data_IF_062706715923
#
_entry.id   IF_062706715923
#
_cell.length_a   1.000
_cell.length_b   1.000
_cell.length_c   1.000
_cell.angle_alpha   90.00
_cell.angle_beta   90.00
_cell.angle_gamma   90.00
#
_symmetry.space_group_name_H-M   'P 1'
#
loop_
_entity.id
_entity.type
_entity.pdbx_description
1 polymer ?
#
# COMPACT_ATOMS: atom_id res chain seq x y z
N UNK A 1 -19.69 13.01 35.50
CA UNK A 1 -18.82 12.86 35.26
C UNK A 1 -18.65 12.07 34.39
N UNK A 2 -19.02 12.39 32.63
CA UNK A 2 -19.34 11.12 31.93
C UNK A 2 -17.55 10.94 31.32
N UNK A 3 -17.69 9.77 31.05
CA UNK A 3 -16.35 9.06 30.43
C UNK A 3 -15.95 9.56 29.41
N UNK A 4 -14.69 10.10 29.38
CA UNK A 4 -13.70 10.31 27.86
C UNK A 4 -12.82 9.03 27.57
N UNK A 5 -13.21 8.95 26.46
CA UNK A 5 -11.88 8.15 25.42
C UNK A 5 -12.10 7.16 24.94
N UNK A 6 -12.15 6.46 24.04
CA UNK A 6 -11.17 5.40 22.98
C UNK A 6 -12.59 4.62 22.15
N UNK A 7 -13.72 4.50 22.51
CA UNK A 7 -14.72 4.20 21.93
C UNK A 7 -15.38 4.06 20.35
N UNK A 8 -13.94 4.35 19.88
CA UNK A 8 -14.39 4.14 17.92
C UNK A 8 -15.43 3.09 17.69
N UNK A 9 -16.08 2.98 16.73
CA UNK A 9 -16.47 1.59 16.00
C UNK A 9 -15.28 0.91 15.79
N UNK A 10 -15.25 -0.42 15.51
CA UNK A 10 -13.87 -0.66 13.99
C UNK A 10 -14.70 0.00 13.25
N UNK A 11 -13.58 0.66 12.45
CA UNK A 11 -14.13 1.26 11.50
C UNK A 11 -13.02 -0.04 10.42
N UNK A 12 -14.70 -1.04 9.95
CA UNK A 12 -14.44 -1.92 9.34
C UNK A 12 -13.83 -1.71 7.68
N UNK A 13 -12.58 -1.27 7.28
CA UNK A 13 -12.25 -0.89 6.28
C UNK A 13 -12.02 -1.89 5.40
N UNK A 14 -13.04 -1.61 3.94
CA UNK A 14 -12.48 -2.26 3.58
C UNK A 14 -11.65 -2.33 2.25
N UNK A 15 -10.39 -3.30 1.87
CA UNK A 15 -9.30 -3.02 1.01
C UNK A 15 -9.48 -3.33 -0.62
N UNK A 16 -9.45 -3.15 -1.13
CA UNK A 16 -9.15 -4.02 -2.37
C UNK A 16 -8.35 -4.14 -2.96
N UNK A 17 -7.34 -5.45 -3.61
CA UNK A 17 -6.01 -5.37 -4.02
C UNK A 17 -6.30 -5.16 -5.48
N UNK A 18 -5.56 -3.82 -5.67
CA UNK A 18 -4.94 -3.70 -7.42
C UNK A 18 -3.80 -4.40 -7.66
N UNK A 19 -3.64 -5.25 -9.04
CA UNK A 19 -2.43 -5.08 -9.44
C UNK A 19 -2.00 -4.65 -10.52
N UNK A 20 -2.70 -3.38 -10.78
CA UNK A 20 -2.56 -2.16 -11.79
C UNK A 20 -3.17 -0.81 -10.83
N UNK A 21 -3.21 0.64 -11.39
CA UNK A 21 -4.13 1.33 -11.01
C UNK A 21 -5.03 1.45 -12.27
N UNK A 22 -6.31 1.40 -11.69
CA UNK A 22 -7.64 0.78 -12.05
C UNK A 22 -7.90 2.58 -13.06
N UNK A 23 -8.47 2.69 -13.84
CA UNK A 23 -9.11 3.79 -14.79
C UNK A 23 -9.85 4.85 -13.04
N UNK A 24 -9.55 6.14 -13.14
CA UNK A 24 -9.94 7.12 -12.42
C UNK A 24 -12.16 7.21 -12.15
N UNK A 25 -12.67 6.40 -13.29
CA UNK A 25 -13.83 6.14 -13.33
C UNK A 25 -14.34 4.77 -12.35
N UNK A 26 -13.60 3.81 -12.42
CA UNK A 26 -13.56 2.44 -11.77
C UNK A 26 -13.01 2.49 -10.32
N UNK A 27 -12.39 3.47 -10.38
CA UNK A 27 -11.96 3.91 -8.71
C UNK A 27 -13.59 4.79 -8.15
N UNK A 28 -13.79 5.22 -8.88
CA UNK A 28 -15.06 6.27 -8.61
C UNK A 28 -16.07 5.11 -8.13
N UNK A 29 -16.25 4.39 -8.56
CA UNK A 29 -17.47 3.29 -8.96
C UNK A 29 -17.18 2.56 -7.51
N UNK A 30 -15.80 1.85 -7.50
CA UNK A 30 -15.47 1.07 -6.14
C UNK A 30 -15.57 1.39 -5.28
N UNK A 31 -15.25 2.56 -5.09
CA UNK A 31 -15.65 3.70 -3.27
C UNK A 31 -17.00 4.07 -3.22
N UNK A 32 -17.57 4.11 -4.43
CA UNK A 32 -18.98 4.79 -4.23
C UNK A 32 -20.10 3.07 -3.80
N UNK A 33 -19.50 1.81 -3.69
CA UNK A 33 -19.90 0.74 -3.47
C UNK A 33 -19.46 0.28 -2.03
N UNK A 34 -18.28 1.38 -1.58
CA UNK A 34 -17.96 0.86 -0.34
C UNK A 34 -16.59 0.46 -0.20
N UNK A 35 -15.42 0.58 -1.01
CA UNK A 35 -14.35 0.67 -0.80
C UNK A 35 -13.75 1.60 -0.03
N UNK A 36 -13.44 1.43 1.25
CA UNK A 36 -12.79 2.83 1.91
C UNK A 36 -10.98 2.85 1.46
N UNK A 37 -9.99 1.65 1.50
CA UNK A 37 -8.66 1.69 0.61
C UNK A 37 -8.87 0.88 -0.79
N UNK A 38 -7.78 1.08 -1.31
CA UNK A 38 -6.70 0.23 -1.88
C UNK A 38 -5.81 -0.25 -1.73
N UNK A 39 -5.21 -1.47 -1.97
CA UNK A 39 -4.18 -1.87 -2.23
C UNK A 39 -3.53 -2.28 -3.21
N UNK A 40 -2.36 -1.42 -3.93
CA UNK A 40 -1.39 -1.66 -5.32
C UNK A 40 -0.45 -2.98 -4.85
N UNK A 41 -0.73 -3.80 -5.03
CA UNK A 41 -0.48 -4.97 -5.13
C UNK A 41 1.08 -5.15 -6.32
N UNK A 42 2.32 -5.09 -5.88
CA UNK A 42 3.29 -4.46 -6.92
C UNK A 42 4.17 -5.87 -7.08
N UNK A 43 3.45 -7.07 -6.24
CA UNK A 43 4.19 -8.36 -6.58
C UNK A 43 3.78 -8.80 -8.15
N UNK A 44 2.37 -8.59 -8.05
CA UNK A 44 1.52 -9.35 -9.07
C UNK A 44 1.39 -8.34 -10.26
N UNK A 45 1.59 -6.95 -9.93
CA UNK A 45 1.78 -5.85 -11.34
C UNK A 45 2.72 -6.44 -12.42
N UNK A 46 2.76 -5.95 -13.72
CA UNK A 46 3.85 -5.54 -14.57
C UNK A 46 4.87 -4.83 -14.17
N UNK A 47 4.62 -3.71 -13.35
CA UNK A 47 5.73 -2.21 -12.62
C UNK A 47 6.69 -3.48 -12.48
N UNK A 48 7.74 -2.45 -13.33
CA UNK A 48 9.24 -2.83 -13.03
C UNK A 48 9.98 -1.90 -12.43
N UNK A 49 9.77 -0.52 -12.48
CA UNK A 49 10.18 0.17 -12.29
C UNK A 49 9.76 1.52 -10.92
N UNK A 50 10.92 2.21 -10.16
CA UNK A 50 10.52 3.34 -9.76
C UNK A 50 8.80 4.18 -10.18
N UNK A 51 9.40 4.88 -11.07
CA UNK A 51 9.32 5.50 -11.86
C UNK A 51 7.53 4.91 -12.69
N UNK A 52 7.18 3.64 -12.80
CA UNK A 52 6.20 3.32 -12.92
C UNK A 52 5.68 3.07 -12.30
N UNK A 53 5.96 3.07 -10.15
CA UNK A 53 5.47 2.58 -8.96
C UNK A 53 4.93 4.08 -9.05
N UNK A 54 5.80 5.05 -8.65
CA UNK A 54 5.16 5.81 -8.57
C UNK A 54 3.90 6.87 -9.70
N UNK A 55 4.06 6.34 -10.49
CA UNK A 55 2.74 6.89 -11.54
C UNK A 55 1.35 5.96 -11.39
N UNK A 56 1.72 4.91 -10.93
CA UNK A 56 0.79 4.13 -10.73
C UNK A 56 0.19 4.41 -9.28
N UNK A 57 1.05 4.68 -8.62
CA UNK A 57 0.67 5.08 -7.27
C UNK A 57 -0.21 6.42 -7.37
N UNK A 58 0.30 7.51 -7.94
CA UNK A 58 -0.05 8.80 -8.13
C UNK A 58 -1.74 8.56 -9.16
N UNK A 59 -1.80 7.11 -9.86
CA UNK A 59 -3.19 7.35 -10.09
C UNK A 59 -4.18 7.08 -9.25
N UNK A 60 -4.20 6.54 -7.75
CA UNK A 60 -5.23 6.62 -6.84
C UNK A 60 -5.45 7.79 -6.20
N UNK A 61 -4.36 8.91 -6.70
CA UNK A 61 -4.88 9.96 -6.14
C UNK A 61 -6.63 10.90 -6.02
N UNK A 62 -6.88 11.32 -4.27
CA UNK A 62 -8.31 11.71 -3.99
C UNK A 62 -8.72 9.87 -3.30
N UNK A 63 -7.92 8.91 -3.37
CA UNK A 63 -8.28 7.65 -2.58
C UNK A 63 -7.39 7.61 -1.55
N UNK A 64 -7.44 6.00 -0.09
CA UNK A 64 -6.30 6.15 0.18
C UNK A 64 -5.79 4.70 -0.21
N UNK A 65 -4.61 4.96 -0.64
CA UNK A 65 -3.98 3.96 -0.74
C UNK A 65 -3.03 3.45 0.10
N UNK A 66 -2.53 1.87 -0.05
CA UNK A 66 -1.76 1.23 0.81
C UNK A 66 -0.56 0.50 -0.32
N UNK A 67 0.37 0.86 -0.27
CA UNK A 67 1.39 0.03 -1.30
C UNK A 67 2.06 -1.18 -0.35
N UNK A 68 1.90 -2.10 -1.43
CA UNK A 68 2.36 -3.37 -1.18
C UNK A 68 3.36 -4.13 -1.83
N UNK A 69 4.49 -5.01 -1.43
CA UNK A 69 5.42 -5.38 -2.07
C UNK A 69 5.43 -6.88 -1.53
N UNK A 70 4.78 -8.26 -2.11
CA UNK A 70 4.70 -9.32 -1.21
C UNK A 70 5.91 -9.85 -1.78
N UNK A 71 6.77 -10.49 -0.81
CA UNK A 71 8.15 -11.39 -1.09
C UNK A 71 7.20 -12.84 -1.48
N UNK A 72 7.62 -13.12 -2.07
CA UNK A 72 7.78 -15.19 -2.34
C UNK A 72 7.25 -16.03 -1.17
N UNK A 73 8.07 -15.79 0.24
CA UNK A 73 7.92 -16.47 1.73
C UNK A 73 6.17 -16.02 1.73
N UNK A 74 5.85 -15.63 1.36
CA UNK A 74 4.13 -14.39 1.81
C UNK A 74 3.67 -15.15 1.01
N UNK A 75 3.62 -15.33 -0.26
CA UNK A 75 2.76 -15.63 -1.29
C UNK A 75 2.62 -14.43 -2.28
N UNK A 76 3.79 -13.69 -2.48
CA UNK A 76 3.97 -12.87 -3.98
C UNK A 76 4.53 -13.35 -4.95
N UNK A 77 5.23 -12.33 -5.53
CA UNK A 77 6.05 -12.55 -6.85
C UNK A 77 7.75 -13.03 -6.67
N UNK A 78 8.74 -13.55 -7.22
CA UNK A 78 10.16 -13.42 -6.59
C UNK A 78 10.33 -11.78 -7.32
N UNK A 79 11.10 -11.61 -6.06
CA UNK A 79 11.80 -10.26 -6.77
C UNK A 79 12.52 -9.89 -5.24
N UNK A 80 13.75 -9.60 -5.62
CA UNK A 80 14.51 -9.19 -4.39
C UNK A 80 14.18 -7.96 -3.81
N UNK A 81 14.99 -7.84 -2.55
CA UNK A 81 14.33 -6.81 -1.55
C UNK A 81 14.71 -5.39 -1.66
N UNK A 82 15.94 -5.45 -2.29
CA UNK A 82 16.80 -4.00 -2.76
C UNK A 82 15.57 -3.28 -3.67
N UNK A 83 15.14 -4.11 -5.23
CA UNK A 83 13.86 -4.04 -6.15
C UNK A 83 12.93 -3.96 -4.97
N UNK A 84 12.03 -4.39 -4.53
CA UNK A 84 10.76 -4.28 -3.72
C UNK A 84 10.83 -2.75 -2.54
N UNK A 85 12.08 -2.96 -2.47
CA UNK A 85 12.00 -1.47 -1.11
C UNK A 85 12.01 -0.24 -2.27
N UNK A 86 12.72 -0.39 -3.25
CA UNK A 86 12.92 1.01 -4.45
C UNK A 86 11.70 1.23 -4.90
N UNK A 87 10.61 0.13 -5.21
CA UNK A 87 9.39 0.25 -5.69
C UNK A 87 8.93 1.09 -4.75
N UNK A 88 8.70 0.20 -3.31
CA UNK A 88 7.92 0.76 -2.06
C UNK A 88 8.04 2.18 -1.81
N UNK A 89 9.31 2.83 -1.79
CA UNK A 89 9.90 3.95 -1.69
C UNK A 89 9.37 4.65 -2.60
N UNK A 90 9.26 4.83 -3.76
CA UNK A 90 8.51 5.24 -4.95
C UNK A 90 6.80 5.30 -4.79
N UNK A 91 6.54 4.68 -4.22
CA UNK A 91 4.98 4.81 -4.05
C UNK A 91 4.88 5.92 -2.18
N UNK A 92 5.74 5.98 -1.76
CA UNK A 92 5.41 6.16 0.01
C UNK A 92 5.02 7.33 -0.27
N UNK A 93 5.25 8.42 -1.09
CA UNK A 93 4.55 10.08 -1.69
C UNK A 93 2.95 10.04 -1.46
N UNK A 94 2.41 8.97 -2.25
CA UNK A 94 1.05 8.94 -2.47
C UNK A 94 0.29 7.85 -1.80
N UNK A 95 1.29 6.93 -0.81
CA UNK A 95 0.13 6.11 -0.41
C UNK A 95 0.06 6.64 1.20
N UNK A 96 -0.95 6.36 2.00
CA UNK A 96 -1.44 6.27 3.13
C UNK A 96 -0.64 5.44 3.99
N UNK A 97 -0.27 4.23 3.29
CA UNK A 97 0.78 3.23 4.65
C UNK A 97 1.11 2.39 3.47
N UNK A 98 2.06 1.53 3.61
CA UNK A 98 2.69 0.69 2.90
C UNK A 98 3.57 -0.28 3.96
N UNK A 99 3.04 -1.78 3.16
CA UNK A 99 3.00 -2.58 4.06
C UNK A 99 4.03 -3.37 3.92
N UNK A 100 4.69 -3.88 4.73
CA UNK A 100 6.23 -4.24 4.93
C UNK A 100 5.87 -5.44 6.04
N UNK A 101 6.61 -6.53 5.32
CA UNK A 101 6.54 -8.15 5.93
C UNK A 101 7.44 -7.75 7.42
N UNK A 102 7.10 -8.30 8.70
CA UNK A 102 8.06 -8.67 9.57
C UNK A 102 9.37 -9.78 9.44
N UNK A 103 8.96 -10.28 8.19
CA UNK A 103 9.72 -11.24 7.80
C UNK A 103 11.30 -10.77 7.36
N UNK A 104 10.87 -9.86 5.99
CA UNK A 104 11.92 -8.26 5.54
C UNK A 104 12.70 -8.12 6.19
N UNK A 105 13.65 -8.50 7.44
CA UNK A 105 14.44 -7.67 8.44
C UNK A 105 15.01 -6.67 7.01
N UNK A 106 16.16 -6.72 6.03
CA UNK A 106 16.44 -5.93 5.56
C UNK A 106 15.54 -4.42 5.17
N UNK A 107 14.53 -4.89 4.69
CA UNK A 107 13.20 -4.33 4.73
C UNK A 107 12.80 -3.12 5.22
N UNK A 108 12.69 -3.82 6.59
CA UNK A 108 11.95 -3.10 8.30
C UNK A 108 12.72 -2.72 8.62
N UNK A 109 14.30 -2.83 8.54
CA UNK A 109 14.83 -2.16 9.33
C UNK A 109 15.30 -0.61 8.46
N UNK A 110 15.23 -0.43 7.60
CA UNK A 110 15.41 0.52 6.59
C UNK A 110 14.41 1.59 6.17
N UNK A 111 13.08 1.11 6.86
CA UNK A 111 12.16 2.02 7.34
C UNK A 111 12.00 1.95 8.95
N UNK A 112 12.38 1.55 9.54
CA UNK A 112 11.95 1.75 10.85
C UNK A 112 13.43 2.97 11.02
N UNK A 113 14.46 2.96 10.56
CA UNK A 113 15.17 3.94 11.01
C UNK A 113 14.55 5.15 10.88
N UNK A 114 13.34 5.47 9.76
CA UNK A 114 12.77 7.02 9.20
C UNK A 114 11.22 7.19 10.04
N UNK A 115 11.00 6.01 11.11
CA UNK A 115 10.09 6.39 11.73
C UNK A 115 10.50 7.30 12.86
N UNK A 116 9.53 8.31 13.42
CA UNK A 116 10.10 8.90 14.31
C UNK A 116 9.54 8.15 16.17
N UNK A 117 10.53 8.55 17.28
CA UNK A 117 10.17 7.34 18.46
C UNK A 117 8.95 7.41 19.42
#
# INVERSE_FOLDING_TARGET
MPATEGGGRPSCLIALPCSAAPDPAELADLAARGADLFELRLDLSAIATADEAAAAAQGFAGHRLIATCRSEREGGRPRPDAERLALLRACAPHAAAIDIELSSTEIFDAVADRLPP
#
